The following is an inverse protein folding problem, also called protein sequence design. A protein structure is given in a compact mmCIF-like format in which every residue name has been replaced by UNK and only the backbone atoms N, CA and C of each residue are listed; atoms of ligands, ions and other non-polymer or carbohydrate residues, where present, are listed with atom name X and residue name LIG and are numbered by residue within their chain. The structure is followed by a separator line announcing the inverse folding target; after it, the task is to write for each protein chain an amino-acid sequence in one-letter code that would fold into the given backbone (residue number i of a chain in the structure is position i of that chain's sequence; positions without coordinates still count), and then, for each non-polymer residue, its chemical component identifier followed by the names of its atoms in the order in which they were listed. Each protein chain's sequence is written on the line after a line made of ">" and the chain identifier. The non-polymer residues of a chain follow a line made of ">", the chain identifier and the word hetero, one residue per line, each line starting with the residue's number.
data_IF_957844436669
#
_entry.id   IF_957844436669
#
_cell.length_a   1.000
_cell.length_b   1.000
_cell.length_c   1.000
_cell.angle_alpha   90.00
_cell.angle_beta   90.00
_cell.angle_gamma   90.00
#
_symmetry.space_group_name_H-M   'P 1'
#
loop_
_entity.id
_entity.type
_entity.pdbx_description
1 polymer ?
#
# COMPACT_ATOMS: atom_id res chain seq x y z
N UNK A 1 24.69 5.97 30.89
CA UNK A 1 23.33 5.47 31.27
C UNK A 1 23.02 4.28 30.87
N UNK A 2 22.97 3.13 31.03
CA UNK A 2 22.29 1.85 30.61
C UNK A 2 20.69 2.38 31.26
N UNK A 3 20.08 2.56 29.81
CA UNK A 3 18.53 2.41 30.00
C UNK A 3 18.22 1.12 30.06
N UNK A 4 16.83 1.04 30.95
CA UNK A 4 16.07 0.02 31.41
C UNK A 4 15.93 -0.45 29.91
N UNK A 5 15.48 -2.13 29.46
CA UNK A 5 14.56 -2.62 28.49
C UNK A 5 13.82 -2.41 27.98
N UNK A 6 13.07 -2.09 29.82
CA UNK A 6 11.57 -1.34 29.34
C UNK A 6 11.65 0.20 29.12
N UNK A 7 12.69 0.96 29.38
CA UNK A 7 13.02 2.39 29.14
C UNK A 7 13.22 2.42 27.64
N UNK A 8 14.13 1.66 27.03
CA UNK A 8 13.99 0.85 25.50
C UNK A 8 13.48 1.11 24.87
N UNK A 9 12.28 -0.18 25.23
CA UNK A 9 11.31 -0.67 24.55
C UNK A 9 10.31 0.53 24.05
N UNK A 10 9.94 1.56 25.25
CA UNK A 10 9.33 2.70 25.43
C UNK A 10 9.78 3.34 23.94
N UNK A 11 10.77 3.51 24.00
CA UNK A 11 11.13 4.87 23.01
C UNK A 11 10.97 4.60 21.91
N UNK A 12 11.50 3.06 21.78
CA UNK A 12 11.13 2.27 19.92
C UNK A 12 9.64 2.34 19.80
N UNK A 13 8.91 2.40 20.68
CA UNK A 13 7.22 2.15 20.73
C UNK A 13 6.96 3.41 20.11
N UNK A 14 7.71 4.54 21.12
CA UNK A 14 7.34 6.00 20.35
C UNK A 14 7.83 6.80 19.39
N UNK A 15 9.06 5.76 19.13
CA UNK A 15 9.37 6.09 17.54
C UNK A 15 8.64 5.43 16.13
N UNK A 16 7.99 4.34 17.02
CA UNK A 16 7.36 3.94 15.80
C UNK A 16 5.63 4.96 15.53
N UNK A 17 5.43 5.19 16.47
CA UNK A 17 4.29 5.91 16.61
C UNK A 17 4.49 7.27 15.89
N UNK A 18 5.70 7.88 15.96
CA UNK A 18 5.86 9.30 15.49
C UNK A 18 6.14 8.72 14.18
N UNK A 19 6.69 7.54 13.36
CA UNK A 19 6.83 7.35 12.00
C UNK A 19 5.72 6.89 11.12
N UNK A 20 4.55 6.71 11.77
CA UNK A 20 3.06 6.59 11.34
C UNK A 20 2.39 6.97 11.16
N UNK A 21 2.75 8.04 12.55
CA UNK A 21 2.20 9.25 12.23
C UNK A 21 2.32 10.15 11.33
N UNK A 22 3.88 10.76 10.91
CA UNK A 22 4.38 11.57 9.52
C UNK A 22 4.05 11.17 8.61
N UNK A 23 4.29 9.59 8.11
CA UNK A 23 3.69 9.00 7.44
C UNK A 23 1.97 9.09 6.48
N UNK A 24 1.50 9.14 7.59
CA UNK A 24 0.33 9.17 7.25
C UNK A 24 -0.32 10.39 6.89
N UNK A 25 0.54 11.73 7.45
CA UNK A 25 0.12 12.75 6.61
C UNK A 25 0.42 12.57 5.24
N UNK A 26 1.74 12.25 4.83
CA UNK A 26 1.75 12.14 3.40
C UNK A 26 1.41 11.34 2.66
N UNK A 27 0.87 10.33 3.42
CA UNK A 27 -0.77 9.44 2.73
C UNK A 27 -1.67 10.35 1.88
N UNK A 28 -1.98 11.15 3.19
CA UNK A 28 -3.23 11.82 2.75
C UNK A 28 -3.15 12.85 1.60
N UNK A 29 -2.00 13.44 1.70
CA UNK A 29 -1.52 14.74 0.67
C UNK A 29 -1.88 13.55 -0.46
N UNK A 30 -1.28 12.73 -0.45
CA UNK A 30 -0.62 12.19 -2.03
C UNK A 30 -2.31 11.38 -2.50
N UNK A 31 -2.68 10.93 -1.55
CA UNK A 31 -3.87 9.97 -2.12
C UNK A 31 -5.36 11.33 -2.20
N UNK A 32 -5.31 12.60 -1.20
CA UNK A 32 -5.51 14.28 -2.01
C UNK A 32 -4.97 14.45 -3.66
N UNK A 33 -3.98 14.43 -3.80
CA UNK A 33 -3.25 14.90 -5.42
C UNK A 33 -3.85 13.36 -6.27
N UNK A 34 -3.90 12.52 -5.90
CA UNK A 34 -4.20 11.11 -6.49
C UNK A 34 -6.13 11.61 -7.22
N UNK A 35 -6.92 11.86 -6.31
CA UNK A 35 -7.97 12.26 -6.46
C UNK A 35 -8.40 13.27 -7.39
N UNK A 36 -7.66 14.26 -7.76
CA UNK A 36 -7.91 14.88 -9.16
C UNK A 36 -8.16 14.38 -10.23
N UNK A 37 -8.67 14.97 -11.24
CA UNK A 37 -9.30 14.66 -12.47
C UNK A 37 -8.22 14.60 -13.38
N UNK A 38 -7.12 15.82 -13.05
CA UNK A 38 -5.91 15.97 -13.68
C UNK A 38 -4.41 15.37 -13.02
N UNK A 39 -4.27 14.47 -12.47
CA UNK A 39 -3.85 13.89 -11.64
C UNK A 39 -2.90 12.61 -13.11
N UNK A 40 -0.95 13.14 -12.47
CA UNK A 40 -0.30 12.89 -13.56
C UNK A 40 0.13 11.78 -13.24
N UNK A 41 0.39 10.73 -13.78
CA UNK A 41 1.30 9.57 -13.92
C UNK A 41 2.42 9.42 -12.80
N UNK A 42 3.17 10.81 -12.41
CA UNK A 42 4.07 11.00 -11.12
C UNK A 42 3.15 10.81 -10.03
N UNK A 43 2.31 11.62 -10.07
CA UNK A 43 1.03 11.87 -8.75
C UNK A 43 0.66 10.11 -8.32
N UNK A 44 0.37 9.17 -9.14
CA UNK A 44 0.21 7.89 -9.04
C UNK A 44 1.37 7.36 -8.28
N UNK A 45 2.33 7.06 -8.83
CA UNK A 45 3.70 6.69 -8.37
C UNK A 45 4.39 7.30 -7.42
N UNK A 46 3.51 8.47 -7.10
CA UNK A 46 4.27 9.01 -5.38
C UNK A 46 3.52 8.45 -4.48
N UNK A 47 2.36 8.39 -4.93
CA UNK A 47 0.84 7.69 -3.57
C UNK A 47 1.40 6.19 -3.81
N UNK A 48 1.76 5.49 -4.54
CA UNK A 48 2.03 4.26 -4.93
C UNK A 48 3.78 3.68 -3.38
N UNK A 49 4.62 5.01 -3.47
CA UNK A 49 5.77 4.41 -3.07
C UNK A 49 5.50 5.35 -1.83
N UNK A 50 4.45 6.14 -1.54
CA UNK A 50 4.27 6.48 -0.24
C UNK A 50 3.41 5.43 0.99
N UNK A 51 2.65 4.91 -0.02
CA UNK A 51 1.74 3.59 0.75
C UNK A 51 3.53 2.22 0.92
N UNK A 52 3.94 1.67 -0.05
CA UNK A 52 4.85 1.17 0.62
C UNK A 52 6.05 1.48 1.35
N UNK A 53 6.09 2.89 1.65
CA UNK A 53 7.14 3.43 2.75
C UNK A 53 6.38 3.19 4.21
N UNK A 54 4.82 3.39 3.74
CA UNK A 54 3.56 3.05 5.33
C UNK A 54 4.11 1.85 5.40
N UNK A 55 4.07 0.66 5.01
CA UNK A 55 4.06 -0.67 4.55
C UNK A 55 5.30 -1.42 5.04
N UNK A 56 6.15 -0.80 4.92
CA UNK A 56 7.66 -0.68 5.00
C UNK A 56 7.73 -0.29 6.90
N UNK A 57 7.15 0.75 6.90
CA UNK A 57 7.27 1.26 8.48
C UNK A 57 6.79 -0.05 9.30
N UNK A 58 5.55 -0.18 9.08
CA UNK A 58 4.82 -1.14 9.71
C UNK A 58 5.56 -2.76 10.11
N UNK A 59 6.03 -3.34 8.50
CA UNK A 59 7.01 -4.42 9.03
C UNK A 59 8.38 -4.70 10.02
N UNK A 60 8.91 -3.56 9.57
CA UNK A 60 10.50 -3.23 10.03
C UNK A 60 9.88 -3.31 11.92
N UNK A 61 8.73 -2.95 11.97
CA UNK A 61 8.24 -2.97 13.34
C UNK A 61 7.26 -4.54 13.99
N UNK A 62 7.27 -4.92 13.28
CA UNK A 62 6.57 -6.47 13.26
C UNK A 62 5.28 -6.20 13.50
N UNK A 63 4.85 -5.28 12.75
CA UNK A 63 3.42 -4.85 12.78
C UNK A 63 2.71 -5.03 11.49
N UNK A 64 1.91 -6.61 11.62
CA UNK A 64 1.79 -7.38 10.57
C UNK A 64 0.92 -6.68 10.14
N UNK A 65 -0.50 -6.41 10.70
CA UNK A 65 -1.76 -6.13 10.97
C UNK A 65 -2.11 -4.80 10.27
N UNK A 66 -1.04 -3.40 10.39
CA UNK A 66 -0.65 -2.29 9.72
C UNK A 66 0.03 -2.35 8.81
N UNK A 67 0.40 -3.42 8.11
CA UNK A 67 1.19 -3.26 6.85
C UNK A 67 -0.01 -4.60 5.73
N UNK A 68 -0.53 -5.19 6.25
CA UNK A 68 -1.53 -5.63 5.22
C UNK A 68 -2.53 -5.13 5.39
N UNK A 69 -2.96 -3.74 6.41
CA UNK A 69 -3.83 -2.85 5.97
C UNK A 69 -3.49 -1.96 4.66
N UNK A 70 -2.36 -1.07 4.82
CA UNK A 70 -1.59 -0.30 4.05
C UNK A 70 -1.37 -0.78 2.41
N UNK A 71 -1.05 -1.91 2.78
CA UNK A 71 -0.95 -2.83 1.33
C UNK A 71 -2.10 -2.81 0.24
N UNK A 72 -3.69 -3.58 1.54
CA UNK A 72 -4.29 -3.42 0.95
C UNK A 72 -5.20 -2.23 0.49
N UNK A 73 -5.15 -0.93 1.09
CA UNK A 73 -5.60 0.07 0.02
C UNK A 73 -4.65 0.29 -0.44
N UNK A 74 -3.79 0.41 -0.71
CA UNK A 74 -2.77 0.47 -1.79
C UNK A 74 -3.14 -0.13 -3.42
N UNK A 75 -3.38 -1.37 -3.13
CA UNK A 75 -3.64 -2.18 -3.94
C UNK A 75 -5.31 -2.11 -4.67
N UNK A 76 -6.03 -2.18 -3.83
CA UNK A 76 -7.72 -1.60 -3.94
C UNK A 76 -7.24 0.13 -4.84
N UNK A 77 -7.04 0.86 -4.35
CA UNK A 77 -6.93 2.09 -5.04
C UNK A 77 -6.00 1.48 -6.88
N UNK A 78 -5.22 1.49 -6.70
CA UNK A 78 -5.04 0.84 -7.85
C UNK A 78 -5.40 -0.60 -9.04
N UNK A 79 -6.08 -0.52 -8.37
CA UNK A 79 -7.67 -1.90 -9.51
C UNK A 79 -8.55 -0.77 -9.54
N UNK A 80 -8.95 0.41 -8.74
CA UNK A 80 -9.78 1.13 -9.41
C UNK A 80 -9.50 2.20 -10.18
N UNK A 81 -8.22 2.56 -10.09
CA UNK A 81 -7.53 3.71 -11.07
C UNK A 81 -7.03 2.98 -12.75
N UNK A 82 -6.42 1.58 -12.16
CA UNK A 82 -6.52 1.09 -13.83
C UNK A 82 -7.99 0.66 -14.43
N UNK A 83 -9.45 0.73 -13.85
CA UNK A 83 -9.90 0.42 -14.41
C UNK A 83 -11.26 1.78 -14.50
N UNK A 84 -10.24 2.81 -14.46
CA UNK A 84 -10.79 3.98 -14.63
C UNK A 84 -10.89 5.08 -15.89
N UNK A 85 -11.66 4.74 -16.27
CA UNK A 85 -12.41 5.57 -18.05
C UNK A 85 -12.12 6.76 -18.03
N UNK A 86 -12.23 7.84 -17.30
CA UNK A 86 -11.83 8.68 -16.72
C UNK A 86 -10.02 9.27 -17.13
N UNK A 87 -9.20 8.10 -17.32
CA UNK A 87 -7.67 8.30 -17.16
C UNK A 87 -7.60 7.63 -18.08
N UNK A 88 -6.18 8.56 -19.03
CA UNK A 88 -5.61 7.67 -20.22
C UNK A 88 -5.50 6.59 -20.10
N UNK A 89 -5.08 5.78 -21.40
CA UNK A 89 -4.61 4.52 -21.27
C UNK A 89 -3.34 4.30 -20.61
N UNK A 90 -2.33 5.49 -20.73
CA UNK A 90 -1.15 4.96 -20.48
C UNK A 90 -1.15 4.96 -18.42
N UNK A 91 -1.67 6.12 -17.91
CA UNK A 91 -1.91 5.66 -16.73
C UNK A 91 -2.29 4.87 -16.26
N UNK A 92 -3.87 4.42 -16.83
CA UNK A 92 -4.48 3.22 -16.46
C UNK A 92 -3.44 1.88 -16.64
N UNK A 93 -2.87 1.57 -17.64
CA UNK A 93 -1.47 0.55 -17.52
C UNK A 93 -0.28 0.95 -16.79
N UNK A 94 -0.08 2.25 -16.40
CA UNK A 94 1.06 2.13 -14.95
C UNK A 94 -0.09 1.57 -13.85
N UNK A 95 -1.16 2.27 -13.37
CA UNK A 95 -1.92 1.43 -12.33
C UNK A 95 -1.58 0.12 -12.28
N UNK A 96 -2.26 -0.38 -13.64
CA UNK A 96 -2.20 -2.21 -13.43
C UNK A 96 -0.63 -2.53 -13.13
N UNK A 97 0.12 -2.20 -13.77
CA UNK A 97 1.83 -2.67 -13.69
C UNK A 97 2.00 -2.61 -12.11
N UNK A 98 1.41 -1.53 -11.28
CA UNK A 98 1.74 -1.09 -9.80
C UNK A 98 0.63 -1.83 -8.88
N UNK A 99 -0.87 -2.21 -9.47
CA UNK A 99 -1.17 -3.45 -8.96
C UNK A 99 -1.10 -4.64 -8.97
N UNK A 100 -0.59 -4.92 -9.68
CA UNK A 100 -0.20 -6.14 -9.78
C UNK A 100 1.16 -7.05 -8.70
N UNK A 101 2.01 -5.59 -8.50
CA UNK A 101 3.23 -5.70 -7.72
C UNK A 101 2.69 -5.79 -6.83
N UNK A 102 2.04 -4.93 -5.99
CA UNK A 102 1.33 -4.76 -4.59
C UNK A 102 0.38 -5.74 -4.19
N UNK A 103 -0.16 -6.57 -5.55
CA UNK A 103 -0.53 -7.82 -5.08
C UNK A 103 0.33 -9.01 -5.10
N UNK A 104 1.45 -9.12 -5.53
CA UNK A 104 2.55 -9.64 -5.17
C UNK A 104 2.54 -9.84 -3.45
N UNK A 105 3.03 -8.66 -3.13
CA UNK A 105 3.30 -8.45 -1.89
C UNK A 105 2.43 -8.67 -1.33
N UNK A 106 1.05 -8.77 -1.05
CA UNK A 106 0.09 -9.13 -0.35
C UNK A 106 -0.28 -10.69 -0.54
N UNK A 107 -0.12 -11.35 -1.39
CA UNK A 107 0.06 -12.56 -1.64
C UNK A 107 0.99 -13.52 -0.62
N UNK A 108 2.41 -12.94 -0.92
CA UNK A 108 3.46 -13.76 -0.13
C UNK A 108 3.26 -12.96 1.22
N UNK A 109 2.60 -11.80 1.76
CA UNK A 109 2.31 -11.84 3.24
C UNK A 109 1.49 -12.59 3.72
N UNK A 110 0.03 -12.32 3.10
CA UNK A 110 -0.92 -13.84 3.34
C UNK A 110 -0.61 -15.13 3.29
N UNK A 111 0.31 -15.63 2.57
CA UNK A 111 1.06 -16.63 2.09
C UNK A 111 1.72 -17.30 3.93
N UNK A 112 2.61 -16.15 4.43
CA UNK A 112 3.29 -16.56 5.89
C UNK A 112 2.35 -16.19 6.41
N UNK A 113 1.17 -15.99 7.14
CA UNK A 113 0.54 -15.52 7.91
C UNK A 113 -1.24 -17.23 7.86
N UNK A 114 -0.81 -17.58 6.96
CA UNK A 114 -1.44 -18.58 6.31
C UNK A 114 -2.90 -18.46 5.63
N UNK A 115 -3.72 -17.40 5.44
CA UNK A 115 -4.47 -16.72 4.81
C UNK A 115 -4.27 -17.12 3.43
N UNK A 116 -4.35 -18.12 3.22
CA UNK A 116 -5.06 -18.67 1.26
C UNK A 116 -6.06 -18.36 1.09
N UNK A 117 -7.13 -18.52 1.60
CA UNK A 117 -8.02 -17.72 1.26
C UNK A 117 -8.66 -16.62 0.87
N UNK A 118 -8.04 -15.32 1.44
CA UNK A 118 -7.89 -13.94 1.10
C UNK A 118 -6.79 -13.72 -0.12
N UNK A 119 -5.54 -15.07 -0.23
CA UNK A 119 -4.84 -14.55 -1.03
C UNK A 119 -5.49 -14.76 -2.99
N UNK A 120 -6.38 -15.51 -2.55
CA UNK A 120 -7.22 -16.55 -3.71
C UNK A 120 -7.81 -15.29 -4.10
N UNK A 121 -8.55 -14.83 -3.20
CA UNK A 121 -9.81 -13.77 -3.59
C UNK A 121 -9.65 -12.91 -4.26
N UNK A 122 -8.19 -12.09 -3.60
CA UNK A 122 -7.36 -10.79 -4.03
C UNK A 122 -6.98 -11.16 -5.64
N UNK A 123 -6.32 -12.48 -5.83
CA UNK A 123 -5.70 -12.87 -7.15
C UNK A 123 -6.85 -12.67 -8.26
N UNK A 124 -8.73 -13.38 -8.21
CA UNK A 124 -9.27 -13.56 -8.58
C UNK A 124 -10.00 -12.17 -8.80
N UNK A 125 -9.82 -11.61 -7.99
CA UNK A 125 -10.47 -9.90 -8.09
C UNK A 125 -9.80 -9.24 -8.45
N UNK A 126 -8.48 -9.00 -8.94
CA UNK A 126 -7.15 -8.74 -9.63
C UNK A 126 -7.82 -9.04 -11.14
N UNK A 127 -7.81 -10.14 -11.40
CA UNK A 127 -7.69 -10.63 -12.95
C UNK A 127 -8.86 -10.71 -13.29
N UNK A 128 -10.27 -10.45 -12.58
CA UNK A 128 -11.23 -9.87 -13.29
C UNK A 128 -11.24 -8.26 -13.24
N UNK A 129 -10.45 -7.90 -12.73
CA UNK A 129 -10.27 -6.32 -13.48
C UNK A 129 -9.86 -6.28 -14.46
N UNK A 130 -8.55 -6.69 -14.54
CA UNK A 130 -7.11 -7.17 -15.58
C UNK A 130 -8.06 -7.17 -16.84
N UNK A 131 -9.01 -8.27 -16.75
CA UNK A 131 -9.43 -8.36 -18.12
C UNK A 131 -10.33 -7.22 -19.51
N UNK A 132 -10.42 -6.37 -18.88
CA UNK A 132 -11.18 -5.15 -19.16
C UNK A 132 -10.00 -4.05 -19.93
N UNK A 133 -8.79 -4.09 -19.81
CA UNK A 133 -7.66 -3.31 -19.65
C UNK A 133 -7.21 -4.14 -21.22
N UNK A 134 -7.06 -5.01 -21.83
CA UNK A 134 -7.05 -5.50 -22.77
C UNK A 134 -7.71 -5.75 -23.79
#
# INVERSE_FOLDING_TARGET
>A
MTLSVSAWLQHKIDEYKFSVRDITVDFYLAQAKLNRTDCSIEQLRRFNDTCLDMAEICQLNGDDHSYLHAMGKLHHRLVQEMGNADRDRLFRIQAYQLARLSLTRLCHQLALSGDWDQATRLQSDFVRHAGWIF
#
